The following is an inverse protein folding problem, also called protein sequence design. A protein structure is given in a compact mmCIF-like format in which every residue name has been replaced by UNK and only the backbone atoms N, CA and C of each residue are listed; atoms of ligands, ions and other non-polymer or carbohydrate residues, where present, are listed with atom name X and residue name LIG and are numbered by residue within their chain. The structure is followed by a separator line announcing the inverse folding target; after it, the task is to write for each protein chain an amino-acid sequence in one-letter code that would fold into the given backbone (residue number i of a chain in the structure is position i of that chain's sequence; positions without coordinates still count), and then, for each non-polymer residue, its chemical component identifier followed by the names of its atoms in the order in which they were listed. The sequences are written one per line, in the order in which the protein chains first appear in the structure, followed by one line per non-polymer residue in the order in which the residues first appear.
data_IF_464844636334
#
_entry.id   IF_464844636334
#
_cell.length_a   1.000
_cell.length_b   1.000
_cell.length_c   1.000
_cell.angle_alpha   90.00
_cell.angle_beta   90.00
_cell.angle_gamma   90.00
#
_symmetry.space_group_name_H-M   'P 1'
#
loop_
_entity.id
_entity.type
_entity.pdbx_description
1 polymer ?
#
# COMPACT_ATOMS: atom_id res chain seq x y z
N UNK A 1 -5.90 -8.67 -24.67
CA UNK A 1 -7.50 -9.29 -23.47
C UNK A 1 -7.87 -10.89 -23.60
N UNK A 2 -8.16 -11.80 -24.64
CA UNK A 2 -7.99 -13.47 -24.46
C UNK A 2 -6.74 -13.81 -23.68
N UNK A 3 -5.49 -13.21 -24.68
CA UNK A 3 -4.14 -13.73 -24.58
C UNK A 3 -3.64 -13.76 -23.36
N UNK A 4 -4.15 -12.36 -22.40
CA UNK A 4 -3.76 -12.07 -21.05
C UNK A 4 -4.61 -12.72 -20.18
N UNK A 5 -5.49 -13.17 -20.39
CA UNK A 5 -6.85 -14.14 -19.36
C UNK A 5 -5.75 -15.43 -19.15
N UNK A 6 -5.29 -15.95 -20.33
CA UNK A 6 -4.81 -17.53 -20.19
C UNK A 6 -3.95 -17.34 -19.69
N UNK A 7 -2.41 -16.29 -20.26
CA UNK A 7 -1.05 -15.90 -19.09
C UNK A 7 -1.45 -15.97 -17.39
N UNK A 8 -2.55 -15.20 -17.48
CA UNK A 8 -2.68 -15.27 -16.07
C UNK A 8 -3.03 -16.73 -15.30
N UNK A 9 -3.94 -17.31 -15.88
CA UNK A 9 -4.42 -18.42 -16.01
C UNK A 9 -3.07 -19.08 -15.59
N UNK A 10 -1.97 -19.34 -16.35
CA UNK A 10 -0.73 -20.31 -16.26
C UNK A 10 0.10 -19.57 -15.38
N UNK A 11 0.44 -18.66 -15.08
CA UNK A 11 1.14 -17.75 -14.38
C UNK A 11 0.51 -17.76 -12.57
N UNK A 12 -0.48 -16.99 -12.51
CA UNK A 12 -0.89 -16.83 -11.43
C UNK A 12 -1.80 -18.17 -10.81
N UNK A 13 -2.38 -18.93 -11.27
CA UNK A 13 -3.80 -19.34 -11.22
C UNK A 13 -2.94 -21.20 -11.05
N UNK A 14 -1.64 -21.03 -11.45
CA UNK A 14 -1.36 -22.62 -11.84
C UNK A 14 -1.50 -23.53 -12.33
N UNK A 15 -2.85 -23.28 -13.81
CA UNK A 15 -3.32 -23.95 -14.68
C UNK A 15 -2.78 -24.13 -15.79
N UNK A 16 -2.53 -25.98 -16.38
CA UNK A 16 -1.24 -26.26 -16.73
C UNK A 16 -1.66 -26.58 -18.36
N UNK A 17 -2.75 -26.50 -18.46
CA UNK A 17 -3.40 -26.84 -19.98
C UNK A 17 -4.43 -26.03 -20.74
N UNK A 18 -4.44 -25.31 -21.88
CA UNK A 18 -5.16 -24.40 -22.11
C UNK A 18 -7.01 -25.14 -22.51
N UNK A 19 -6.75 -25.96 -22.13
CA UNK A 19 -8.50 -26.55 -22.15
C UNK A 19 -9.09 -26.57 -20.84
N UNK A 20 -8.21 -26.64 -19.66
CA UNK A 20 -8.88 -26.04 -18.22
C UNK A 20 -8.80 -24.91 -17.88
N UNK A 21 -8.17 -23.94 -18.48
CA UNK A 21 -8.11 -22.39 -19.05
C UNK A 21 -9.18 -22.20 -19.32
N UNK A 22 -10.09 -22.48 -20.48
CA UNK A 22 -10.88 -22.49 -20.99
C UNK A 22 -12.20 -22.70 -20.64
N UNK A 23 -11.89 -23.84 -20.32
CA UNK A 23 -13.45 -24.81 -20.03
C UNK A 23 -13.95 -23.59 -18.14
N UNK A 24 -12.86 -22.91 -17.08
CA UNK A 24 -13.13 -22.08 -16.65
C UNK A 24 -13.96 -21.17 -16.77
N UNK A 25 -14.90 -20.67 -15.66
CA UNK A 25 -16.20 -19.93 -16.65
C UNK A 25 -14.85 -18.64 -15.76
N UNK A 26 -16.22 -17.17 -16.36
CA UNK A 26 -15.19 -16.00 -15.76
C UNK A 26 -15.50 -15.55 -14.46
N UNK A 27 -16.45 -15.91 -13.77
CA UNK A 27 -16.96 -15.86 -12.43
C UNK A 27 -15.40 -16.39 -11.99
N UNK A 28 -14.92 -17.52 -11.91
CA UNK A 28 -14.11 -18.28 -11.10
C UNK A 28 -12.92 -17.90 -11.56
N UNK A 29 -12.62 -17.62 -12.53
CA UNK A 29 -11.87 -16.82 -12.90
C UNK A 29 -11.45 -15.47 -11.95
N UNK A 30 -12.26 -14.72 -12.33
CA UNK A 30 -12.16 -13.85 -11.26
C UNK A 30 -12.05 -13.85 -9.54
N UNK A 31 -12.82 -15.03 -9.04
CA UNK A 31 -12.44 -15.09 -7.70
C UNK A 31 -10.86 -15.64 -7.38
N UNK A 32 -10.37 -16.31 -8.23
CA UNK A 32 -8.93 -17.15 -8.44
C UNK A 32 -8.22 -15.76 -8.95
N UNK A 33 -8.45 -15.10 -9.61
CA UNK A 33 -7.57 -13.99 -9.79
C UNK A 33 -7.05 -12.82 -8.51
N UNK A 34 -8.55 -12.60 -8.19
CA UNK A 34 -8.50 -11.49 -6.46
C UNK A 34 -8.03 -13.03 -5.49
N UNK A 35 -7.81 -13.86 -5.02
CA UNK A 35 -7.83 -14.47 -4.02
C UNK A 35 -5.60 -14.49 -4.39
N UNK A 36 -5.19 -14.97 -5.60
CA UNK A 36 -3.77 -14.93 -6.18
C UNK A 36 -3.21 -13.63 -5.97
N UNK A 37 -3.82 -12.34 -6.41
CA UNK A 37 -3.33 -11.00 -5.83
C UNK A 37 -3.20 -10.65 -4.55
N UNK A 38 -4.31 -11.31 -3.52
CA UNK A 38 -4.30 -11.04 -2.27
C UNK A 38 -2.86 -12.50 -1.69
N UNK A 39 -3.14 -13.19 -2.17
CA UNK A 39 -1.82 -14.15 -1.65
C UNK A 39 0.08 -13.03 -2.45
N UNK A 40 -0.51 -12.68 -3.21
CA UNK A 40 1.07 -11.69 -4.04
C UNK A 40 1.29 -10.58 -2.78
N UNK A 41 0.11 -10.32 -2.46
CA UNK A 41 0.32 -8.53 -1.30
C UNK A 41 0.86 -9.20 0.15
N UNK A 42 0.46 -10.40 0.52
CA UNK A 42 0.55 -10.84 2.07
C UNK A 42 2.62 -12.00 1.99
N UNK A 43 2.43 -11.90 0.69
CA UNK A 43 4.06 -12.24 -0.08
C UNK A 43 4.92 -10.87 0.15
N UNK A 44 4.52 -9.72 -0.53
CA UNK A 44 5.17 -8.36 -0.13
C UNK A 44 5.21 -8.01 0.94
N UNK A 45 4.01 -8.00 1.67
CA UNK A 45 4.13 -7.65 3.17
C UNK A 45 4.54 -8.69 4.09
N UNK A 46 5.46 -9.78 3.99
CA UNK A 46 6.06 -10.66 4.54
C UNK A 46 7.62 -10.06 4.17
N UNK A 47 7.88 -10.15 3.00
CA UNK A 47 9.03 -9.38 2.63
C UNK A 47 9.50 -8.30 2.96
N UNK A 48 8.72 -7.07 3.11
CA UNK A 48 9.03 -6.44 3.95
C UNK A 48 8.55 -5.95 5.56
N UNK A 49 8.65 -6.72 6.16
CA UNK A 49 8.59 -7.46 7.47
C UNK A 49 9.74 -7.74 8.18
N UNK A 50 10.43 -8.79 6.84
CA UNK A 50 11.95 -9.53 6.40
C UNK A 50 12.75 -8.03 6.17
N UNK A 51 12.10 -7.42 5.58
CA UNK A 51 13.76 -6.69 5.20
C UNK A 51 13.75 -4.96 6.40
N UNK A 52 12.30 -5.12 7.33
CA UNK A 52 12.56 -4.11 8.31
C UNK A 52 13.24 -4.67 9.74
N UNK A 53 12.92 -6.27 9.73
CA UNK A 53 13.61 -6.78 10.88
C UNK A 53 15.32 -6.68 10.84
N UNK A 54 15.88 -7.17 9.59
CA UNK A 54 16.87 -7.10 8.94
C UNK A 54 17.65 -5.18 8.76
N UNK A 55 16.52 -4.27 8.99
CA UNK A 55 16.98 -3.55 9.24
C UNK A 55 17.56 -2.44 10.45
N UNK A 56 16.01 -2.95 11.47
CA UNK A 56 16.37 -2.73 12.41
C UNK A 56 17.70 -3.35 12.80
N UNK A 57 18.63 -4.59 12.63
CA UNK A 57 19.86 -4.77 12.89
C UNK A 57 20.37 -3.53 12.54
N UNK A 58 20.69 -2.91 11.31
CA UNK A 58 21.41 -1.57 10.98
C UNK A 58 21.71 -0.29 10.77
N UNK A 59 19.70 0.20 10.60
CA UNK A 59 19.53 1.83 10.73
C UNK A 59 19.69 2.73 11.82
N UNK A 60 21.02 3.12 11.98
CA UNK A 60 20.99 3.94 12.85
C UNK A 60 21.08 5.73 12.65
N UNK A 61 19.94 6.41 12.58
CA UNK A 61 20.75 7.98 12.33
C UNK A 61 20.85 8.17 13.49
N UNK A 62 22.20 9.44 13.48
CA UNK A 62 22.88 10.30 14.33
C UNK A 62 21.69 11.03 14.40
N UNK A 63 21.35 11.44 15.71
CA UNK A 63 20.81 12.72 16.05
C UNK A 63 21.25 13.24 17.62
N UNK A 64 22.34 13.95 17.25
CA UNK A 64 23.16 14.41 18.45
C UNK A 64 24.53 13.51 18.95
N UNK A 65 24.47 13.09 19.95
CA UNK A 65 25.52 12.22 20.78
C UNK A 65 24.27 10.80 20.68
N UNK A 66 23.12 10.43 20.29
CA UNK A 66 22.87 9.05 20.42
C UNK A 66 22.14 8.75 18.72
N UNK A 67 22.22 7.70 18.18
CA UNK A 67 21.59 7.32 17.11
C UNK A 67 20.08 6.88 17.80
N UNK A 68 18.96 6.90 16.33
CA UNK A 68 17.84 6.58 16.80
C UNK A 68 17.19 6.26 15.47
N UNK A 69 16.04 4.83 15.64
CA UNK A 69 15.70 4.52 14.19
C UNK A 69 14.77 5.37 13.59
N UNK A 70 14.77 5.68 12.14
CA UNK A 70 14.21 6.76 11.36
C UNK A 70 12.81 6.53 11.26
N UNK A 71 12.34 5.22 11.43
CA UNK A 71 11.02 4.57 12.02
C UNK A 71 10.81 3.82 13.01
N UNK A 72 9.70 4.39 13.82
CA UNK A 72 9.33 4.17 14.98
C UNK A 72 9.00 2.47 15.08
N UNK A 73 7.89 2.63 14.39
CA UNK A 73 6.79 1.13 14.40
C UNK A 73 7.03 0.58 12.86
N UNK A 74 6.86 -0.82 12.29
CA UNK A 74 6.61 -1.34 11.29
C UNK A 74 5.66 -0.81 10.39
N UNK A 75 4.26 -0.01 11.16
CA UNK A 75 3.09 0.24 10.30
C UNK A 75 3.61 1.66 9.94
N UNK A 76 4.54 2.47 10.38
CA UNK A 76 5.49 3.44 9.35
C UNK A 76 5.69 3.24 8.04
N UNK A 77 6.63 2.01 8.00
CA UNK A 77 7.17 1.53 7.26
C UNK A 77 6.15 1.25 5.99
N UNK A 78 5.16 0.29 6.21
CA UNK A 78 4.24 -0.36 5.87
C UNK A 78 3.03 -0.79 6.49
N UNK A 79 2.14 0.06 5.96
CA UNK A 79 0.38 -0.02 6.28
C UNK A 79 -0.45 -0.96 5.66
N UNK A 80 0.23 -2.01 6.35
CA UNK A 80 -0.95 -3.49 5.72
C UNK A 80 -2.93 -2.82 5.41
N UNK A 81 -3.02 -2.68 6.31
CA UNK A 81 -4.57 -1.88 6.26
C UNK A 81 -4.93 -1.22 5.23
N UNK A 82 -3.79 -0.11 4.78
CA UNK A 82 -4.43 0.84 4.26
C UNK A 82 -4.47 0.64 2.50
N UNK A 83 -2.96 -0.45 2.63
CA UNK A 83 -3.00 -0.63 1.16
C UNK A 83 -3.98 -2.14 0.95
N UNK A 84 -3.97 -2.92 1.84
CA UNK A 84 -5.46 -3.73 1.53
C UNK A 84 -7.04 -3.27 1.12
N UNK A 85 -6.90 -2.02 1.84
CA UNK A 85 -8.66 -1.14 1.74
C UNK A 85 -8.14 -0.47 -0.16
N UNK A 86 -7.44 -0.20 -0.38
CA UNK A 86 -7.02 0.33 -1.49
C UNK A 86 -7.30 -0.94 -2.65
N UNK A 87 -6.46 -1.81 -2.33
CA UNK A 87 -6.81 -2.90 -3.32
C UNK A 87 -8.20 -3.05 -3.02
N UNK A 88 -8.91 -3.05 -2.54
CA UNK A 88 -10.69 -3.92 -2.01
C UNK A 88 -10.96 -2.56 -2.98
N UNK A 89 -10.96 -1.48 -3.30
CA UNK A 89 -11.33 -0.08 -4.16
C UNK A 89 -12.26 0.76 -3.00
N UNK A 90 -11.82 0.36 -1.75
CA UNK A 90 -12.66 1.26 -1.10
C UNK A 90 -12.21 2.42 -0.63
N UNK A 91 -12.47 3.94 -1.49
CA UNK A 91 -12.08 5.29 -1.28
C UNK A 91 -11.22 5.13 -0.03
N UNK A 92 -10.69 6.10 0.17
CA UNK A 92 -9.93 6.58 1.00
C UNK A 92 -11.00 7.85 1.09
N UNK A 93 -11.99 7.91 2.61
CA UNK A 93 -12.33 9.32 2.74
C UNK A 93 -11.36 9.88 3.74
N UNK A 94 -10.13 10.68 2.46
CA UNK A 94 -9.24 11.77 2.85
C UNK A 94 -9.95 12.74 4.22
N UNK A 95 -9.33 12.02 5.46
CA UNK A 95 -9.53 13.00 6.74
C UNK A 95 -9.26 14.33 6.25
N UNK A 96 -9.46 15.29 5.09
CA UNK A 96 -9.29 16.36 5.03
C UNK A 96 -8.49 16.96 6.21
N UNK A 97 -9.22 17.15 7.60
CA UNK A 97 -8.98 17.53 8.83
C UNK A 97 -7.24 17.82 9.13
N UNK A 98 -6.57 17.04 8.74
CA UNK A 98 -5.00 16.64 9.24
C UNK A 98 -4.04 16.73 7.67
N UNK A 99 -4.50 17.67 6.64
CA UNK A 99 -3.48 17.13 6.09
C UNK A 99 -2.74 18.28 5.83
N UNK A 100 -1.72 18.38 5.21
CA UNK A 100 -0.59 19.34 4.89
C UNK A 100 -1.32 20.34 4.82
N UNK A 101 -2.06 20.34 3.59
CA UNK A 101 -3.06 21.52 2.77
C UNK A 101 -4.13 22.05 3.60
N UNK A 102 -4.70 21.08 4.54
CA UNK A 102 -5.39 21.73 5.64
C UNK A 102 -4.66 22.95 6.63
N UNK A 103 -3.76 22.24 7.43
CA UNK A 103 -2.58 23.00 8.07
C UNK A 103 -2.54 24.58 6.96
N UNK A 104 -1.85 24.33 5.84
CA UNK A 104 -1.68 25.43 5.03
C UNK A 104 -2.41 26.48 5.10
N UNK A 105 -3.94 25.91 4.56
CA UNK A 105 -5.02 26.63 4.22
C UNK A 105 -5.34 27.42 5.99
N UNK A 106 -5.22 26.89 7.13
CA UNK A 106 -5.42 27.54 8.06
C UNK A 106 -4.21 28.51 8.25
N UNK A 107 -3.14 28.52 8.16
CA UNK A 107 -2.04 29.33 8.22
C UNK A 107 -2.30 30.41 7.46
N UNK A 108 -2.55 30.33 6.15
CA UNK A 108 -2.78 31.59 5.20
C UNK A 108 -3.94 32.65 6.12
N UNK A 109 -5.35 31.51 6.35
CA UNK A 109 -6.59 32.31 7.05
C UNK A 109 -6.09 33.07 8.29
N UNK A 110 -5.03 33.01 9.27
CA UNK A 110 -4.65 33.31 10.23
C UNK A 110 -3.76 34.40 10.06
N UNK A 111 -3.05 34.37 8.87
CA UNK A 111 -2.28 35.62 8.62
C UNK A 111 -3.12 37.01 7.76
N UNK A 112 -4.04 36.27 6.81
CA UNK A 112 -4.84 37.56 6.52
C UNK A 112 -5.59 37.93 7.79
N UNK A 113 -5.92 38.10 8.45
CA UNK A 113 -6.80 38.53 9.97
C UNK A 113 -5.60 39.29 10.44
N UNK A 114 -4.24 39.02 10.10
CA UNK A 114 -3.15 40.24 11.19
C UNK A 114 -2.51 41.09 10.11
N UNK A 115 -3.38 40.93 8.93
CA UNK A 115 -2.40 42.03 7.93
C UNK A 115 -3.20 43.67 6.96
N UNK A 116 -3.95 43.52 8.29
CA UNK A 116 -4.70 45.29 7.72
C UNK A 116 -5.03 46.05 9.21
N UNK A 117 -3.16 46.60 9.88
CA UNK A 117 -2.92 47.42 10.48
C UNK A 117 -1.74 48.37 10.19
N UNK A 118 -1.67 49.05 9.67
CA UNK A 118 -0.45 49.94 9.10
C UNK A 118 -1.00 50.87 8.47
#
# INVERSE_FOLDING_TARGET
MYQELLVNCFRGLGIRTLKEAEEMSFYEYRIRMEAYNLRQFDTEFHLHELAWLNREVKAERKSGKKTKPVYRTFKQFFDYEKILDRFKGKKEKQDETNSAAARYREYMRRRGEHGGKL
#
